data_IF_946142689134
#
_entry.id   IF_946142689134
#
_cell.length_a   1.000
_cell.length_b   1.000
_cell.length_c   1.000
_cell.angle_alpha   90.00
_cell.angle_beta   90.00
_cell.angle_gamma   90.00
#
_symmetry.space_group_name_H-M   'P 1'
#
loop_
_entity.id
_entity.type
_entity.pdbx_description
1 polymer ?
#
# COMPACT_ATOMS: atom_id res chain seq x y z
N UNK A 1 -23.66 -70.78 -0.43
CA UNK A 1 -24.82 -70.17 -0.93
C UNK A 1 -25.22 -68.53 -0.32
N UNK A 2 -24.94 -67.81 -1.39
CA UNK A 2 -25.37 -68.05 -2.24
C UNK A 2 -24.65 -67.06 -3.23
N UNK A 3 -24.21 -68.01 -4.44
CA UNK A 3 -23.25 -67.35 -6.01
C UNK A 3 -24.45 -66.33 -6.70
N UNK A 4 -23.78 -65.19 -7.43
CA UNK A 4 -24.03 -64.85 -8.02
C UNK A 4 -23.12 -64.19 -9.20
N UNK A 5 -22.65 -64.84 -9.68
CA UNK A 5 -22.34 -64.72 -11.22
C UNK A 5 -21.67 -62.89 -11.55
N UNK A 6 -20.19 -63.04 -11.41
CA UNK A 6 -19.84 -61.88 -12.29
C UNK A 6 -20.01 -62.30 -14.01
N UNK A 7 -20.68 -61.24 -14.22
CA UNK A 7 -20.42 -61.37 -15.88
C UNK A 7 -20.04 -60.04 -16.38
N UNK A 8 -18.94 -60.56 -16.80
CA UNK A 8 -18.18 -59.88 -18.30
C UNK A 8 -19.19 -59.16 -19.41
N UNK A 9 -19.27 -58.04 -19.38
CA UNK A 9 -19.67 -57.47 -20.53
C UNK A 9 -19.19 -56.36 -20.85
N UNK A 10 -18.45 -55.88 -21.96
CA UNK A 10 -18.09 -55.02 -22.91
C UNK A 10 -17.71 -53.79 -21.87
N UNK A 11 -16.44 -53.41 -22.52
CA UNK A 11 -15.87 -52.25 -22.40
C UNK A 11 -16.61 -51.26 -23.05
N UNK A 12 -17.15 -49.99 -22.27
CA UNK A 12 -17.90 -48.91 -23.54
C UNK A 12 -16.34 -48.00 -23.53
N UNK A 13 -16.03 -47.92 -25.02
CA UNK A 13 -15.03 -46.79 -25.93
C UNK A 13 -15.17 -45.45 -24.47
N UNK A 14 -13.60 -45.39 -24.80
CA UNK A 14 -13.10 -43.95 -24.14
C UNK A 14 -13.96 -42.42 -25.06
N UNK A 15 -14.51 -42.37 -23.63
CA UNK A 15 -15.33 -40.65 -24.05
C UNK A 15 -14.08 -40.00 -23.87
N UNK A 16 -13.81 -38.82 -24.91
CA UNK A 16 -13.39 -37.64 -25.19
C UNK A 16 -12.20 -37.42 -24.99
N UNK A 17 -11.53 -36.77 -25.95
CA UNK A 17 -10.77 -35.32 -24.99
C UNK A 17 -10.75 -35.26 -23.99
N UNK A 18 -9.84 -35.22 -23.05
CA UNK A 18 -9.38 -34.05 -21.92
C UNK A 18 -9.01 -33.00 -22.91
N UNK A 19 -9.98 -31.98 -23.22
CA UNK A 19 -9.85 -30.86 -23.03
C UNK A 19 -9.44 -30.72 -21.87
N UNK A 20 -7.93 -30.31 -21.70
CA UNK A 20 -6.88 -29.78 -21.13
C UNK A 20 -7.70 -28.46 -20.39
N UNK A 21 -8.19 -28.35 -19.12
CA UNK A 21 -9.08 -27.36 -18.39
C UNK A 21 -7.79 -26.53 -18.19
N UNK A 22 -7.65 -25.90 -19.34
CA UNK A 22 -6.70 -24.66 -19.53
C UNK A 22 -7.35 -23.67 -18.60
N UNK A 23 -7.26 -23.48 -17.03
CA UNK A 23 -8.44 -23.17 -16.14
C UNK A 23 -8.26 -23.19 -15.07
N UNK A 24 -8.12 -24.47 -14.63
CA UNK A 24 -7.67 -24.81 -12.92
C UNK A 24 -6.80 -23.88 -12.74
N UNK A 25 -6.76 -22.98 -12.16
CA UNK A 25 -5.49 -22.67 -11.15
C UNK A 25 -5.19 -23.17 -9.90
N UNK A 26 -4.37 -24.08 -10.15
CA UNK A 26 -3.90 -25.00 -8.78
C UNK A 26 -3.71 -24.06 -7.57
N UNK A 27 -4.94 -24.80 -6.57
CA UNK A 27 -4.82 -23.77 -5.06
C UNK A 27 -3.78 -23.83 -4.49
N UNK A 28 -2.62 -25.12 -4.78
CA UNK A 28 -1.73 -25.31 -3.88
C UNK A 28 -0.56 -24.08 -4.53
N UNK A 29 -0.48 -23.50 -5.78
CA UNK A 29 -0.01 -22.19 -6.50
C UNK A 29 -0.35 -21.23 -5.80
N UNK A 30 -1.51 -20.77 -5.48
CA UNK A 30 -1.99 -19.76 -5.09
C UNK A 30 -1.61 -19.55 -3.31
N UNK A 31 -1.41 -20.80 -2.59
CA UNK A 31 -1.64 -20.63 -1.28
C UNK A 31 -0.24 -20.36 -1.14
N UNK A 32 0.61 -21.39 -2.36
CA UNK A 32 2.29 -20.76 -2.13
C UNK A 32 2.47 -19.39 -2.43
N UNK A 33 2.07 -18.76 -3.68
CA UNK A 33 1.73 -17.04 -3.92
C UNK A 33 1.64 -15.79 -2.40
N UNK A 34 0.23 -16.71 -1.84
CA UNK A 34 0.45 -15.71 -0.27
C UNK A 34 1.24 -16.19 0.85
N UNK A 35 1.98 -17.61 0.36
CA UNK A 35 3.06 -17.59 1.96
C UNK A 35 4.14 -16.51 1.50
N UNK A 36 4.11 -16.61 -0.13
CA UNK A 36 5.47 -15.52 -0.26
C UNK A 36 5.33 -14.31 -0.18
N UNK A 37 4.26 -13.82 -0.07
CA UNK A 37 3.63 -12.50 -0.34
C UNK A 37 3.73 -12.02 1.59
N UNK A 38 3.24 -12.99 2.39
CA UNK A 38 3.36 -12.87 4.00
C UNK A 38 4.68 -12.58 4.12
N UNK A 39 5.56 -13.54 3.90
CA UNK A 39 6.79 -14.07 3.93
C UNK A 39 7.85 -12.50 3.51
N UNK A 40 7.59 -12.20 2.49
CA UNK A 40 7.93 -10.76 1.64
C UNK A 40 7.45 -9.64 2.24
N UNK A 41 5.61 -9.73 3.22
CA UNK A 41 5.60 -8.76 3.96
C UNK A 41 6.44 -8.65 5.22
N UNK A 42 6.47 -9.73 6.23
CA UNK A 42 7.00 -9.68 7.10
C UNK A 42 8.28 -9.24 6.81
N UNK A 43 9.02 -9.92 5.86
CA UNK A 43 10.71 -9.18 6.28
C UNK A 43 10.61 -7.63 5.63
N UNK A 44 10.32 -7.08 4.85
CA UNK A 44 9.58 -5.46 4.78
C UNK A 44 9.36 -4.85 6.38
N UNK A 45 8.68 -4.92 6.69
CA UNK A 45 8.39 -4.56 8.14
C UNK A 45 9.59 -4.81 9.50
N UNK A 46 10.06 -6.25 9.05
CA UNK A 46 11.56 -6.00 10.35
C UNK A 46 12.68 -5.32 9.50
N UNK A 47 12.33 -4.97 8.36
CA UNK A 47 13.38 -3.79 7.59
C UNK A 47 13.36 -2.19 8.25
N UNK A 48 11.63 -2.05 8.11
CA UNK A 48 11.01 -1.04 8.58
C UNK A 48 11.62 -0.60 9.76
N UNK A 49 11.71 -1.40 10.55
CA UNK A 49 11.57 -1.66 12.83
C UNK A 49 12.97 -1.44 12.39
N UNK A 50 13.93 -2.21 12.02
CA UNK A 50 15.11 -1.79 12.07
C UNK A 50 15.87 -0.66 11.48
N UNK A 51 15.14 -0.06 10.14
CA UNK A 51 15.62 1.59 9.88
C UNK A 51 14.71 2.35 11.14
N UNK A 52 13.49 2.46 11.49
CA UNK A 52 13.09 3.11 12.41
C UNK A 52 14.05 3.32 13.88
N UNK A 53 14.37 2.07 14.07
CA UNK A 53 15.76 1.56 15.18
C UNK A 53 16.65 2.61 15.30
N UNK A 54 17.26 2.03 13.89
CA UNK A 54 18.44 3.27 13.96
C UNK A 54 18.03 4.64 13.87
N UNK A 55 17.13 5.44 12.88
CA UNK A 55 16.71 5.98 12.89
C UNK A 55 16.66 7.23 14.46
N UNK A 56 16.63 6.44 15.15
CA UNK A 56 15.84 6.70 16.82
C UNK A 56 17.06 7.15 17.26
N UNK A 57 18.31 5.91 16.98
CA UNK A 57 19.42 5.92 17.63
C UNK A 57 20.76 7.85 17.03
N UNK A 58 20.40 7.64 15.45
CA UNK A 58 20.67 9.13 15.23
C UNK A 58 20.30 10.31 15.69
N UNK A 59 19.42 10.15 15.62
CA UNK A 59 18.24 11.23 16.62
C UNK A 59 18.70 11.38 17.76
N UNK A 60 18.72 10.47 18.72
CA UNK A 60 19.28 10.46 20.19
C UNK A 60 21.07 10.82 20.33
N UNK A 61 21.40 10.72 19.55
CA UNK A 61 22.92 11.13 19.89
C UNK A 61 23.58 12.43 18.80
N UNK A 62 22.55 13.02 18.05
CA UNK A 62 22.84 14.24 17.48
C UNK A 62 21.47 15.27 18.25
N UNK A 63 20.89 14.92 19.52
CA UNK A 63 20.20 15.98 19.84
C UNK A 63 21.17 17.82 20.35
N UNK A 64 20.60 18.54 19.88
CA UNK A 64 21.17 19.43 20.42
C UNK A 64 22.18 20.52 19.35
N UNK A 65 22.31 19.59 18.45
CA UNK A 65 23.22 19.50 17.47
C UNK A 65 22.86 20.07 16.13
N UNK A 66 21.46 20.94 15.99
CA UNK A 66 21.03 21.63 15.02
C UNK A 66 21.09 23.10 15.15
N UNK A 67 20.66 23.78 14.89
CA UNK A 67 20.53 25.39 14.75
C UNK A 67 19.27 25.75 15.53
N UNK A 68 18.43 25.16 14.56
CA UNK A 68 17.01 25.22 14.90
C UNK A 68 16.55 24.74 15.61
N UNK A 69 15.84 25.20 16.85
CA UNK A 69 15.62 24.44 18.44
C UNK A 69 14.18 24.07 17.97
N UNK A 70 13.36 23.86 17.31
CA UNK A 70 12.40 23.24 16.83
C UNK A 70 12.41 21.51 16.14
N UNK A 71 13.49 21.33 16.15
CA UNK A 71 13.86 20.52 15.25
C UNK A 71 14.99 19.42 16.29
N UNK A 72 15.88 20.47 16.68
CA UNK A 72 16.81 19.87 18.12
C UNK A 72 17.45 18.70 17.60
N UNK A 73 17.66 17.81 16.55
CA UNK A 73 18.27 16.73 15.92
C UNK A 73 18.62 17.22 14.76
N UNK A 74 20.06 16.39 14.30
CA UNK A 74 20.12 16.11 12.70
C UNK A 74 19.42 14.97 12.40
N UNK A 75 18.93 15.22 10.31
CA UNK A 75 18.43 14.43 9.80
C UNK A 75 19.53 13.53 9.31
N UNK A 76 19.29 11.98 8.60
CA UNK A 76 20.41 11.51 8.34
C UNK A 76 21.24 12.15 7.00
N UNK A 77 20.59 12.69 6.32
CA UNK A 77 21.54 13.45 5.18
C UNK A 77 22.39 14.57 6.05
N UNK A 78 21.67 15.16 6.84
CA UNK A 78 22.80 16.15 7.57
C UNK A 78 23.75 15.23 8.51
N UNK A 79 23.83 14.11 9.09
CA UNK A 79 25.06 13.50 9.17
C UNK A 79 25.99 12.70 8.49
N UNK A 80 25.32 12.35 7.53
CA UNK A 80 26.26 11.79 6.62
C UNK A 80 26.68 13.23 5.86
N UNK A 81 26.52 14.42 5.57
CA UNK A 81 27.01 15.23 5.35
C UNK A 81 27.93 16.07 6.50
N UNK A 82 28.07 15.66 7.38
CA UNK A 82 29.13 15.90 8.42
C UNK A 82 30.02 14.58 8.19
N UNK A 83 29.59 13.12 7.82
CA UNK A 83 30.57 12.27 7.90
C UNK A 83 31.31 12.08 6.84
N UNK A 84 31.01 12.42 5.82
CA UNK A 84 31.78 13.02 4.47
C UNK A 84 31.61 14.07 4.22
N UNK A 85 33.26 14.86 4.07
CA UNK A 85 33.15 16.27 3.24
C UNK A 85 33.05 16.56 1.97
N UNK A 86 33.12 15.53 1.57
CA UNK A 86 33.30 15.11 -0.30
C UNK A 86 31.69 15.37 -1.00
N UNK A 87 30.96 14.29 -0.13
CA UNK A 87 29.48 14.92 0.07
C UNK A 87 28.87 16.03 0.26
N UNK A 88 29.39 16.78 0.70
CA UNK A 88 29.15 17.73 0.97
C UNK A 88 29.43 19.10 0.03
N UNK A 89 30.67 18.81 -0.56
CA UNK A 89 31.09 19.61 -1.32
C UNK A 89 30.24 19.29 -2.87
N UNK A 90 29.93 17.45 -3.31
CA UNK A 90 29.21 17.58 -4.67
C UNK A 90 27.81 18.32 -4.50
N UNK A 91 27.11 17.76 -3.05
CA UNK A 91 25.72 18.54 -3.10
C UNK A 91 26.19 20.21 -3.19
N UNK A 92 26.98 20.61 -2.37
CA UNK A 92 27.16 22.53 -2.79
C UNK A 92 27.41 22.97 -4.45
N UNK A 93 28.52 22.24 -5.28
CA UNK A 93 28.75 22.49 -6.47
C UNK A 93 27.08 22.20 -7.55
N UNK A 94 26.22 21.27 -6.85
CA UNK A 94 25.19 20.76 -7.64
C UNK A 94 24.12 22.43 -7.36
N UNK A 95 24.15 22.84 -5.60
CA UNK A 95 23.29 23.98 -5.72
C UNK A 95 23.87 24.97 -6.51
N UNK A 96 25.34 25.07 -6.61
CA UNK A 96 25.48 26.46 -7.34
C UNK A 96 25.04 26.57 -8.71
N UNK A 97 25.28 25.14 -9.36
CA UNK A 97 24.62 25.00 -11.01
C UNK A 97 23.50 25.25 -10.73
N UNK A 98 22.43 24.70 -10.06
CA UNK A 98 20.90 24.83 -9.89
C UNK A 98 21.04 26.53 -9.98
N UNK A 99 21.44 26.94 -8.84
CA UNK A 99 21.35 28.47 -8.47
C UNK A 99 21.85 29.61 -10.05
N UNK A 100 23.00 29.27 -10.65
CA UNK A 100 23.21 29.85 -11.98
C UNK A 100 22.31 29.68 -12.91
N UNK A 101 21.76 28.30 -12.96
CA UNK A 101 20.33 28.36 -14.15
C UNK A 101 19.35 28.90 -13.79
N UNK A 102 19.02 29.12 -12.66
CA UNK A 102 17.98 29.98 -11.96
C UNK A 102 17.78 31.50 -12.08
N UNK A 103 19.04 31.33 -11.72
CA UNK A 103 19.64 33.25 -12.25
C UNK A 103 19.51 33.54 -13.38
N UNK A 104 20.13 32.83 -14.57
CA UNK A 104 19.90 32.83 -16.00
C UNK A 104 18.62 32.58 -16.57
N UNK A 105 17.77 32.04 -16.08
CA UNK A 105 16.07 32.13 -16.10
C UNK A 105 15.71 32.99 -15.88
N UNK A 106 15.95 33.61 -14.93
CA UNK A 106 15.31 34.95 -14.53
C UNK A 106 15.60 35.99 -15.36
N UNK A 107 17.27 35.96 -15.38
CA UNK A 107 17.87 37.53 -16.64
C UNK A 107 17.02 37.31 -18.00
N UNK A 108 16.76 35.72 -18.46
CA UNK A 108 15.77 35.50 -19.74
C UNK A 108 14.65 36.00 -19.64
N UNK A 109 13.49 35.76 -18.10
CA UNK A 109 12.50 36.18 -18.25
C UNK A 109 12.01 37.84 -18.68
N UNK A 110 13.34 38.39 -17.36
CA UNK A 110 13.43 39.82 -17.51
C UNK A 110 13.63 40.46 -19.40
N UNK A 111 14.22 39.80 -20.33
CA UNK A 111 14.02 39.76 -21.39
C UNK A 111 13.42 39.59 -22.71
N UNK A 112 12.54 38.53 -21.89
CA UNK A 112 11.21 37.71 -22.94
C UNK A 112 10.23 38.61 -23.26
N UNK A 113 9.94 40.14 -22.89
CA UNK A 113 9.09 40.68 -23.68
C UNK A 113 9.94 41.41 -25.12
N UNK A 114 11.01 41.77 -24.64
CA UNK A 114 12.08 41.97 -26.20
C UNK A 114 12.03 40.96 -26.93
N UNK A 115 12.53 40.14 -26.21
CA UNK A 115 12.31 38.43 -27.32
C UNK A 115 11.29 38.69 -27.70
N UNK A 116 10.02 38.70 -27.54
CA UNK A 116 8.83 38.04 -28.56
C UNK A 116 8.49 39.96 -28.85
N UNK A 117 8.79 40.78 -28.91
CA UNK A 117 8.50 41.95 -29.54
C UNK A 117 9.60 42.08 -30.98
N UNK A 118 10.97 41.32 -30.66
CA UNK A 118 11.49 41.18 -31.71
C UNK A 118 11.19 39.77 -32.79
N UNK A 119 10.77 38.74 -31.94
CA UNK A 119 9.97 37.73 -33.21
C UNK A 119 8.06 38.57 -33.44
N UNK A 120 8.11 38.80 -33.58
CA UNK A 120 6.75 39.89 -33.93
C UNK A 120 7.03 40.84 -34.88
N UNK A 121 8.59 41.40 -34.91
CA UNK A 121 8.48 41.73 -36.41
C UNK A 121 9.34 41.22 -36.98
N UNK A 122 10.00 40.10 -36.71
CA UNK A 122 10.55 38.93 -37.86
C UNK A 122 9.59 38.10 -38.30
N UNK A 123 8.26 37.72 -37.63
CA UNK A 123 7.15 37.45 -38.15
C UNK A 123 6.20 38.50 -39.09
N UNK A 124 6.75 39.52 -39.07
CA UNK A 124 6.02 40.43 -40.11
C UNK A 124 4.35 41.27 -39.57
N UNK A 125 4.51 40.67 -38.16
CA UNK A 125 2.86 41.31 -37.55
C UNK A 125 3.31 42.81 -37.02
N UNK A 126 2.81 43.66 -37.72
CA UNK A 126 2.84 44.76 -37.44
C UNK A 126 1.56 45.68 -38.07
N UNK A 127 -0.19 45.55 -37.55
CA UNK A 127 -0.58 46.84 -37.82
C UNK A 127 -0.49 48.17 -37.24
N UNK A 128 -1.02 49.32 -37.20
CA UNK A 128 -0.11 50.06 -36.78
C UNK A 128 -1.32 50.34 -35.46
N UNK A 129 -1.12 51.56 -34.80
CA UNK A 129 -1.53 51.55 -33.43
C UNK A 129 -2.76 51.92 -33.62
N UNK A 130 -3.61 50.88 -32.49
CA UNK A 130 -4.12 51.42 -31.47
C UNK A 130 -5.19 50.56 -30.64
N UNK A 131 -5.36 50.54 -29.19
CA UNK A 131 -6.03 49.76 -28.01
C UNK A 131 -4.91 49.22 -28.07
N UNK A 132 -4.57 49.19 -26.58
CA UNK A 132 -4.11 48.25 -25.83
C UNK A 132 -5.59 47.59 -25.65
N UNK A 133 -5.21 46.07 -25.40
CA UNK A 133 -6.15 45.29 -24.70
C UNK A 133 -5.96 44.97 -23.86
N UNK A 134 -6.61 44.65 -22.21
CA UNK A 134 -6.51 43.94 -21.07
C UNK A 134 -5.89 42.40 -21.34
N UNK A 135 -4.73 41.75 -21.99
CA UNK A 135 -4.21 40.95 -22.51
C UNK A 135 -3.68 40.38 -21.44
N UNK A 136 -4.23 39.33 -20.25
CA UNK A 136 -3.97 38.51 -19.65
C UNK A 136 -2.92 37.46 -20.08
N UNK A 137 -1.98 37.16 -19.49
CA UNK A 137 -1.40 36.22 -20.31
C UNK A 137 -2.14 34.88 -21.03
N UNK A 138 -2.61 34.60 -21.88
CA UNK A 138 -3.74 33.17 -22.03
C UNK A 138 -2.01 32.48 -22.41
N UNK A 139 -1.66 31.44 -22.04
CA UNK A 139 -1.09 30.40 -22.27
C UNK A 139 -1.39 29.31 -23.91
N UNK A 140 -0.25 29.84 -24.28
CA UNK A 140 -0.01 28.71 -26.06
C UNK A 140 -1.00 27.69 -25.59
N UNK A 141 -2.10 27.68 -26.27
CA UNK A 141 -3.35 26.19 -26.12
C UNK A 141 -2.46 25.18 -27.04
N UNK A 142 -1.53 25.43 -27.48
CA UNK A 142 -0.23 24.60 -28.48
C UNK A 142 0.01 23.27 -27.70
N UNK A 143 -0.38 22.64 -26.67
CA UNK A 143 -0.04 21.60 -25.67
C UNK A 143 -1.42 21.58 -24.69
N UNK A 144 -2.49 22.35 -24.61
CA UNK A 144 -3.40 22.24 -24.13
C UNK A 144 -4.23 21.09 -25.20
N UNK A 145 -4.63 20.89 -26.37
CA UNK A 145 -5.09 20.26 -27.28
C UNK A 145 -4.74 18.57 -26.82
N UNK A 146 -3.24 18.71 -27.05
CA UNK A 146 -2.55 17.65 -26.63
C UNK A 146 -2.60 16.94 -25.21
N UNK A 147 -2.85 17.86 -24.22
CA UNK A 147 -3.27 17.02 -22.85
C UNK A 147 -4.63 17.05 -22.81
N UNK A 148 -5.62 17.46 -23.29
CA UNK A 148 -6.98 17.16 -23.20
C UNK A 148 -7.07 16.02 -24.14
N UNK A 149 -6.63 15.64 -25.24
CA UNK A 149 -6.55 14.18 -25.53
C UNK A 149 -6.18 13.23 -25.04
N UNK A 150 -4.80 13.39 -24.50
CA UNK A 150 -4.14 12.68 -23.15
C UNK A 150 -5.42 12.58 -22.22
N UNK A 151 -6.09 13.15 -21.71
CA UNK A 151 -6.55 13.41 -20.35
C UNK A 151 -7.92 12.83 -21.10
N UNK A 152 -8.64 13.02 -22.43
CA UNK A 152 -9.56 12.33 -22.87
C UNK A 152 -9.40 10.10 -22.78
N UNK A 153 -7.94 10.16 -23.79
CA UNK A 153 -7.88 8.80 -23.42
C UNK A 153 -7.31 8.16 -21.92
N UNK A 154 -6.75 8.98 -21.06
CA UNK A 154 -6.82 8.60 -19.34
C UNK A 154 -8.04 8.62 -18.62
N UNK A 155 -8.90 9.17 -19.43
CA UNK A 155 -10.77 9.56 -18.67
C UNK A 155 -11.19 8.04 -19.47
N UNK A 156 -10.92 7.50 -20.75
CA UNK A 156 -11.60 6.53 -21.36
C UNK A 156 -10.75 5.64 -20.50
N UNK A 157 -9.75 4.91 -20.43
CA UNK A 157 -9.06 4.27 -20.03
C UNK A 157 -8.87 4.09 -18.75
N UNK A 158 -9.97 4.92 -18.10
CA UNK A 158 -10.24 4.90 -16.40
C UNK A 158 -11.81 4.28 -16.58
N UNK A 159 -12.00 4.85 -17.52
CA UNK A 159 -13.84 4.24 -17.74
C UNK A 159 -14.12 2.42 -17.71
N UNK A 160 -13.07 2.05 -19.37
CA UNK A 160 -12.87 0.66 -19.52
C UNK A 160 -12.25 0.01 -18.41
N UNK A 161 -11.34 0.32 -17.31
CA UNK A 161 -10.87 -0.15 -16.21
C UNK A 161 -12.09 -0.35 -15.31
N UNK A 162 -12.51 0.75 -15.19
CA UNK A 162 -14.26 0.88 -14.12
C UNK A 162 -15.01 -0.58 -14.49
N UNK A 163 -15.57 -0.54 -16.12
CA UNK A 163 -16.04 -1.13 -16.63
C UNK A 163 -16.35 -2.96 -15.96
N UNK A 164 -14.31 -2.78 -16.59
CA UNK A 164 -13.81 -4.10 -16.58
C UNK A 164 -14.09 -4.62 -15.14
N UNK A 165 -13.76 -3.43 -14.06
CA UNK A 165 -13.75 -4.24 -12.68
C UNK A 165 -15.48 -4.54 -12.30
N UNK A 166 -16.25 -3.70 -12.64
CA UNK A 166 -17.77 -3.52 -12.21
C UNK A 166 -18.27 -4.85 -13.11
N UNK A 167 -17.88 -5.27 -14.13
CA UNK A 167 -18.23 -6.54 -15.11
C UNK A 167 -17.52 -7.74 -14.12
N UNK A 168 -16.39 -7.89 -13.38
CA UNK A 168 -15.32 -8.82 -12.59
C UNK A 168 -16.38 -8.84 -11.43
N UNK A 169 -16.67 -7.70 -10.85
CA UNK A 169 -17.62 -7.50 -9.34
C UNK A 169 -18.94 -8.58 -9.58
N UNK A 170 -19.71 -8.22 -10.59
CA UNK A 170 -20.74 -8.82 -11.12
C UNK A 170 -20.81 -10.03 -11.54
N UNK A 171 -19.67 -10.68 -11.62
CA UNK A 171 -19.41 -12.01 -12.36
C UNK A 171 -18.96 -12.72 -10.90
N UNK A 172 -18.17 -12.13 -10.41
CA UNK A 172 -17.66 -12.51 -8.85
C UNK A 172 -19.01 -12.13 -7.77
N UNK A 173 -19.67 -11.62 -8.12
CA UNK A 173 -21.63 -11.38 -6.93
C UNK A 173 -22.42 -12.62 -7.93
N UNK A 174 -22.37 -12.76 -9.11
CA UNK A 174 -23.25 -13.53 -9.67
C UNK A 174 -22.58 -15.28 -9.12
N UNK A 175 -21.62 -15.24 -9.12
CA UNK A 175 -20.73 -17.19 -8.76
C UNK A 175 -20.87 -16.72 -7.34
N UNK A 176 -21.10 -16.07 -5.99
CA UNK A 176 -20.99 -16.04 -5.05
C UNK A 176 -22.09 -15.88 -4.83
N UNK A 177 -23.35 -15.19 -5.37
CA UNK A 177 -24.65 -14.63 -4.89
C UNK A 177 -25.64 -16.51 -5.56
N UNK A 178 -25.06 -17.46 -5.71
CA UNK A 178 -25.47 -18.59 -6.25
C UNK A 178 -25.08 -19.65 -5.13
N UNK A 179 -24.18 -19.23 -3.87
CA UNK A 179 -24.28 -19.75 -2.68
C UNK A 179 -24.96 -19.27 -1.52
N UNK A 180 -26.58 -19.70 -1.56
CA UNK A 180 -27.00 -20.01 -0.11
C UNK A 180 -27.81 -18.41 0.45
N UNK A 181 -28.93 -18.27 0.87
CA UNK A 181 -29.24 -17.71 1.93
C UNK A 181 -29.07 -17.03 3.38
N UNK A 182 -28.00 -18.21 3.70
CA UNK A 182 -27.31 -17.77 5.19
C UNK A 182 -26.13 -16.90 4.94
N UNK A 183 -25.60 -16.71 3.44
CA UNK A 183 -24.37 -15.98 3.53
C UNK A 183 -25.04 -14.59 3.44
N UNK A 184 -25.78 -14.27 2.92
CA UNK A 184 -26.40 -12.71 2.96
C UNK A 184 -27.22 -12.04 4.35
N UNK A 185 -27.38 -12.94 5.36
CA UNK A 185 -27.92 -12.12 6.58
C UNK A 185 -26.12 -11.88 7.43
N UNK A 186 -25.50 -12.18 7.01
CA UNK A 186 -24.41 -12.36 7.53
C UNK A 186 -23.65 -11.15 6.98
N UNK A 187 -23.81 -10.87 5.44
CA UNK A 187 -22.63 -9.76 4.84
C UNK A 187 -23.86 -8.65 5.30
N UNK A 188 -25.19 -8.79 5.13
CA UNK A 188 -25.79 -7.80 5.50
C UNK A 188 -25.41 -7.10 6.68
N UNK A 189 -25.25 -7.67 7.69
CA UNK A 189 -25.05 -7.66 9.67
C UNK A 189 -23.47 -6.87 9.37
N UNK A 190 -22.70 -7.20 8.61
CA UNK A 190 -21.02 -7.02 8.29
C UNK A 190 -21.18 -5.68 7.95
N UNK A 191 -22.04 -5.71 6.59
CA UNK A 191 -22.12 -4.28 6.05
C UNK A 191 -22.89 -3.53 7.39
N UNK A 192 -23.57 -2.99 7.73
CA UNK A 192 -24.11 -2.60 8.75
C UNK A 192 -23.60 -2.04 9.90
N UNK A 193 -22.70 -3.21 10.27
CA UNK A 193 -21.90 -3.12 11.43
C UNK A 193 -20.65 -1.98 11.04
N UNK A 194 -20.33 -2.16 9.77
CA UNK A 194 -19.33 -1.45 8.71
C UNK A 194 -19.87 0.67 9.04
N UNK A 195 -20.98 -0.06 8.71
CA UNK A 195 -21.92 1.59 8.30
C UNK A 195 -22.10 2.43 9.46
N UNK A 196 -22.20 1.90 10.41
CA UNK A 196 -22.05 1.99 12.09
C UNK A 196 -20.99 2.86 12.30
N UNK A 197 -19.87 1.73 12.52
CA UNK A 197 -18.41 2.63 12.76
C UNK A 197 -17.88 3.24 11.47
N UNK A 198 -18.19 3.74 10.42
CA UNK A 198 -17.39 4.71 9.46
C UNK A 198 -18.32 6.11 10.02
N UNK A 199 -20.11 5.89 10.27
CA UNK A 199 -20.63 6.91 10.95
C UNK A 199 -20.49 7.59 12.21
N UNK A 200 -20.03 6.70 12.88
CA UNK A 200 -19.44 6.80 14.66
C UNK A 200 -17.86 7.31 14.07
N UNK A 201 -17.09 7.18 13.36
CA UNK A 201 -15.51 7.63 12.97
C UNK A 201 -15.61 8.81 12.68
N UNK A 202 -17.08 9.31 11.43
CA UNK A 202 -17.28 10.65 10.90
C UNK A 202 -17.56 11.56 12.19
N UNK A 203 -18.74 11.01 13.00
CA UNK A 203 -18.72 11.70 14.06
C UNK A 203 -17.93 12.16 14.87
N UNK A 204 -17.00 11.08 15.55
CA UNK A 204 -15.79 11.56 16.30
C UNK A 204 -14.58 12.49 15.56
N UNK A 205 -14.44 12.40 14.45
CA UNK A 205 -13.73 13.04 13.38
C UNK A 205 -14.60 14.63 13.45
N UNK A 206 -15.91 14.96 12.97
CA UNK A 206 -16.59 16.08 13.11
C UNK A 206 -16.66 16.60 15.03
N UNK A 207 -16.75 16.30 15.42
CA UNK A 207 -16.91 16.50 17.35
C UNK A 207 -15.15 17.00 17.41
N UNK A 208 -14.08 16.43 17.14
CA UNK A 208 -12.73 16.59 17.17
C UNK A 208 -12.83 17.98 16.78
N UNK A 209 -13.69 18.75 16.33
CA UNK A 209 -13.80 20.27 15.58
C UNK A 209 -12.33 21.38 16.50
N UNK A 210 -11.67 21.15 17.09
CA UNK A 210 -10.59 22.24 17.00
C UNK A 210 -9.36 22.40 16.45
N UNK A 211 -9.36 23.21 15.55
CA UNK A 211 -8.30 24.07 14.50
C UNK A 211 -7.37 22.62 14.44
N UNK A 212 -7.36 21.42 14.06
CA UNK A 212 -6.57 20.77 12.93
C UNK A 212 -6.09 21.24 11.83
N UNK A 213 -4.97 22.15 11.64
CA UNK A 213 -5.13 22.57 10.12
C UNK A 213 -4.17 21.02 9.54
N UNK A 214 -4.82 20.76 8.23
CA UNK A 214 -4.50 19.56 7.59
C UNK A 214 -2.70 19.39 7.86
N UNK A 215 -2.44 18.31 8.33
CA UNK A 215 -1.30 18.20 8.66
C UNK A 215 -0.61 17.28 7.45
N UNK A 216 0.15 17.93 7.08
CA UNK A 216 1.31 17.45 6.15
C UNK A 216 1.87 15.72 6.57
N UNK A 217 2.91 15.50 6.15
CA UNK A 217 3.19 13.81 6.06
C UNK A 217 3.78 13.86 7.60
N UNK A 218 3.03 13.51 8.41
CA UNK A 218 3.96 13.60 9.67
C UNK A 218 5.35 12.97 10.01
N UNK A 219 6.16 13.39 10.60
CA UNK A 219 7.46 12.85 11.12
C UNK A 219 6.83 12.18 12.26
N UNK A 220 6.99 10.90 12.68
CA UNK A 220 6.87 10.49 14.17
C UNK A 220 7.97 10.90 14.90
N UNK A 221 7.90 11.58 15.87
CA UNK A 221 8.65 12.12 16.69
C UNK A 221 8.53 11.94 18.48
N UNK A 222 9.27 11.50 18.96
CA UNK A 222 9.24 11.38 20.01
C UNK A 222 9.50 12.26 20.88
N UNK A 223 8.04 12.78 21.33
CA UNK A 223 8.17 13.80 22.57
C UNK A 223 8.16 13.14 24.12
N UNK A 224 9.34 13.98 24.66
CA UNK A 224 10.15 13.88 25.86
C UNK A 224 8.74 15.02 26.63
N UNK A 225 8.07 14.24 27.72
CA UNK A 225 6.97 15.15 28.35
C UNK A 225 6.06 16.47 28.12
N UNK A 226 4.81 15.81 29.02
CA UNK A 226 3.69 17.01 29.18
C UNK A 226 2.20 16.88 28.92
N UNK A 227 1.86 15.85 30.16
CA UNK A 227 0.58 15.86 30.33
C UNK A 227 -0.19 16.00 29.62
N UNK A 228 -1.25 15.82 29.16
CA UNK A 228 -2.33 15.33 28.08
C UNK A 228 -3.31 14.24 28.60
N UNK A 229 -3.91 15.48 29.20
CA UNK A 229 -5.55 15.10 29.63
C UNK A 229 -6.19 14.78 28.54
N UNK A 230 -6.62 13.22 28.31
CA UNK A 230 -7.29 12.47 27.73
C UNK A 230 -7.32 11.00 27.77
N UNK A 231 -8.29 10.18 27.23
CA UNK A 231 -7.91 9.02 27.30
C UNK A 231 -7.57 8.62 26.75
N UNK A 232 -6.05 8.23 26.44
CA UNK A 232 -5.41 8.25 25.71
C UNK A 232 -3.95 7.31 26.30
N UNK A 233 -4.38 6.34 27.68
CA UNK A 233 -3.68 5.44 27.44
C UNK A 233 -4.17 3.93 27.87
N UNK A 234 -4.91 4.03 26.87
CA UNK A 234 -5.77 1.97 26.87
C UNK A 234 -4.60 1.48 25.94
N UNK A 235 -3.73 2.14 25.04
CA UNK A 235 -3.19 1.23 24.02
C UNK A 235 -1.87 0.17 25.01
N UNK A 236 -1.23 0.57 25.95
CA UNK A 236 -0.90 -0.61 27.32
C UNK A 236 -1.50 -1.42 27.63
N UNK A 237 -2.50 -1.12 28.11
CA UNK A 237 -3.58 -1.96 28.83
C UNK A 237 -4.21 -3.00 27.66
N UNK A 238 -4.08 -2.73 26.46
CA UNK A 238 -5.02 -3.54 25.13
C UNK A 238 -3.71 -4.24 24.99
N UNK A 239 -2.42 -3.88 24.89
CA UNK A 239 -1.16 -4.46 24.58
C UNK A 239 -0.95 -5.87 25.33
N UNK A 240 -1.15 -5.36 26.50
CA UNK A 240 -1.25 -6.15 27.69
C UNK A 240 -2.17 -7.61 27.45
N UNK A 241 -3.91 -7.01 27.67
CA UNK A 241 -4.68 -8.20 27.08
C UNK A 241 -4.36 -9.10 25.72
N UNK A 242 -3.94 -8.11 24.94
CA UNK A 242 -3.46 -8.81 23.75
C UNK A 242 -2.58 -10.14 23.89
N UNK A 243 -1.47 -9.62 24.80
CA UNK A 243 -0.09 -10.74 25.13
C UNK A 243 -0.73 -11.93 25.68
N UNK A 244 -1.53 -11.23 26.92
CA UNK A 244 -1.87 -12.16 27.58
C UNK A 244 -2.86 -13.77 27.33
N UNK A 245 -3.83 -13.10 25.80
CA UNK A 245 -4.94 -13.65 25.28
C UNK A 245 -4.03 -14.73 24.45
N UNK A 246 -2.96 -14.14 23.40
CA UNK A 246 -1.84 -14.84 22.77
C UNK A 246 -1.09 -15.65 23.49
N UNK A 247 -0.30 -15.93 24.81
CA UNK A 247 -0.23 -16.81 25.48
C UNK A 247 -1.20 -17.83 26.08
N UNK A 248 -2.25 -17.56 25.85
CA UNK A 248 -3.55 -18.55 26.41
C UNK A 248 -3.86 -19.60 25.35
N UNK A 249 -3.59 -19.12 23.91
CA UNK A 249 -4.25 -19.60 22.15
C UNK A 249 -2.83 -20.36 22.18
N UNK A 250 -1.58 -19.81 22.39
CA UNK A 250 -0.19 -21.16 22.37
C UNK A 250 -0.18 -21.83 23.37
N UNK A 251 -0.85 -21.80 24.64
CA UNK A 251 -0.65 -22.94 25.53
C UNK A 251 -1.54 -24.19 24.84
N UNK A 252 -3.08 -23.60 24.61
CA UNK A 252 -3.95 -24.49 23.75
C UNK A 252 -3.81 -24.76 22.64
N UNK A 253 -2.96 -24.08 21.35
CA UNK A 253 -2.42 -24.92 20.70
C UNK A 253 -1.53 -26.12 20.58
N UNK A 254 -0.59 -25.54 21.67
CA UNK A 254 0.31 -26.73 22.05
C UNK A 254 -0.30 -27.98 22.43
N UNK A 255 -1.08 -27.64 23.43
CA UNK A 255 -2.13 -28.98 23.83
C UNK A 255 -2.73 -29.61 22.78
N UNK A 256 -3.05 -28.85 21.94
CA UNK A 256 -3.83 -29.85 20.26
C UNK A 256 -2.88 -30.62 19.87
N UNK A 257 -1.77 -29.58 19.33
CA UNK A 257 -0.60 -30.54 18.85
C UNK A 257 -0.31 -31.76 19.56
N UNK A 258 0.09 -31.42 20.90
CA UNK A 258 0.32 -32.90 21.95
C UNK A 258 -0.79 -33.96 21.69
N UNK A 259 -2.54 -33.44 21.72
CA UNK A 259 -3.38 -34.57 21.54
C UNK A 259 -3.29 -35.02 20.25
N UNK A 260 -3.36 -34.07 18.64
CA UNK A 260 -2.92 -34.72 17.72
C UNK A 260 -1.63 -35.70 17.48
N UNK A 261 -0.99 -35.57 18.28
CA UNK A 261 0.29 -36.39 17.92
C UNK A 261 0.38 -37.60 19.33
N UNK A 262 -0.63 -37.70 20.03
CA UNK A 262 -1.11 -39.37 20.53
C UNK A 262 -2.25 -39.69 20.21
N UNK A 263 -3.34 -39.31 19.05
CA UNK A 263 -4.01 -39.76 18.31
C UNK A 263 -3.72 -40.54 17.39
N UNK A 264 -2.52 -39.46 16.39
CA UNK A 264 -1.71 -40.74 15.24
C UNK A 264 -0.42 -41.10 15.92
N UNK A 265 -0.03 -41.49 16.88
CA UNK A 265 0.82 -42.43 17.62
C UNK A 265 -0.23 -43.49 18.10
N UNK A 266 -1.23 -43.95 18.21
CA UNK A 266 -2.25 -44.55 18.31
C UNK A 266 -2.99 -45.27 17.17
N UNK A 267 -3.12 -44.44 16.17
CA UNK A 267 -3.46 -44.84 14.90
C UNK A 267 -2.64 -45.71 13.70
N UNK A 268 -1.20 -44.95 14.76
CA UNK A 268 0.46 -45.77 13.55
C UNK A 268 0.44 -46.80 14.24
N UNK A 269 0.48 -47.42 15.70
CA UNK A 269 0.34 -48.63 16.23
C UNK A 269 -0.70 -49.47 15.86
N UNK A 270 -1.76 -49.38 15.52
CA UNK A 270 -3.00 -49.50 14.78
C UNK A 270 -2.60 -50.22 13.24
N UNK A 271 -1.29 -49.69 12.52
CA UNK A 271 -1.38 -50.11 11.29
C UNK A 271 0.17 -49.43 10.86
N UNK A 272 0.71 -51.06 11.42
CA UNK A 272 1.99 -51.05 10.89
C UNK A 272 2.61 -50.84 9.65
N UNK A 273 2.15 -50.62 8.41
CA UNK A 273 2.26 -50.37 7.09
C UNK A 273 2.20 -49.51 6.36
N UNK A 274 2.06 -48.07 7.51
CA UNK A 274 1.91 -46.94 6.79
C UNK A 274 2.67 -45.89 7.99
N UNK A 275 4.32 -45.42 6.46
CA UNK A 275 5.00 -44.52 6.82
C UNK A 275 4.54 -43.24 7.51
N UNK A 276 4.71 -42.63 8.52
CA UNK A 276 4.04 -41.12 8.78
C UNK A 276 5.30 -40.30 8.73
N UNK A 277 5.62 -39.22 7.87
CA UNK A 277 6.04 -38.05 7.55
C UNK A 277 5.71 -36.86 8.67
N UNK A 278 6.07 -36.79 10.14
CA UNK A 278 5.67 -35.58 10.59
C UNK A 278 6.86 -34.67 10.25
N UNK A 279 5.80 -33.35 10.02
CA UNK A 279 6.30 -32.28 9.57
C UNK A 279 7.63 -31.93 10.42
N UNK A 280 8.62 -31.04 9.92
CA UNK A 280 10.03 -30.72 10.82
C UNK A 280 9.50 -29.48 12.09
N UNK A 281 9.60 -30.31 12.98
CA UNK A 281 9.33 -29.46 14.25
C UNK A 281 10.34 -27.72 14.08
N UNK A 282 9.40 -27.05 14.67
CA UNK A 282 9.77 -25.49 14.96
C UNK A 282 10.15 -25.25 16.21
#
# INVERSE_FOLDING_TARGET
>A
MLVCECKTLASPSLPAARVEAEGCVDIRRLQWLMGKLRFRWRKLMASQQEQCSLLGKIHSYTRGCHSDHRLGHLSVTETELLRDPEAGRQLLRRLQSENARLEAALEWRCRELVFWQWMDTVLGACPPESSWPAFLPRIPERGADELELVAGELQALQEELRAAAEARRAAWVSRVGGLGPEWSPTQQATQEAVGQELTALRQAWERGGGRAQPHGPHRLVRSEAGVLGGPGLQAVEVIGVLRSREACLEVTLHRLQGQCRQELAKLAEALPSVIWILPPGR
#
